data_IF_216130037198
#
_entry.id   IF_216130037198
#
_cell.length_a   1.000
_cell.length_b   1.000
_cell.length_c   1.000
_cell.angle_alpha   90.00
_cell.angle_beta   90.00
_cell.angle_gamma   90.00
#
_symmetry.space_group_name_H-M   'P 1'
#
loop_
_entity.id
_entity.type
_entity.pdbx_description
1 polymer ?
#
# COMPACT_ATOMS: atom_id res chain seq x y z
N UNK A 1 30.02 16.59 -19.74
CA UNK A 1 29.22 15.54 -19.90
C UNK A 1 28.43 15.07 -18.83
N UNK A 2 27.05 15.14 -19.25
CA UNK A 2 26.15 14.96 -18.24
C UNK A 2 25.67 13.63 -17.58
N UNK A 3 25.96 13.12 -16.86
CA UNK A 3 25.40 11.70 -16.52
C UNK A 3 24.19 11.54 -16.83
N UNK A 4 23.66 10.59 -17.67
CA UNK A 4 21.82 10.39 -18.13
C UNK A 4 21.27 9.96 -17.00
N UNK A 5 20.27 10.43 -16.58
CA UNK A 5 19.67 9.71 -16.18
C UNK A 5 18.53 8.32 -16.26
N UNK A 6 19.13 6.94 -15.89
CA UNK A 6 18.73 5.72 -16.40
C UNK A 6 17.25 5.45 -16.54
N UNK A 7 16.98 5.43 -17.20
CA UNK A 7 15.52 4.73 -17.28
C UNK A 7 15.55 4.05 -16.21
N UNK A 8 15.17 4.04 -14.56
CA UNK A 8 15.00 3.38 -13.87
C UNK A 8 14.27 1.91 -14.07
N UNK A 9 14.47 0.50 -14.74
CA UNK A 9 13.36 -0.89 -14.90
C UNK A 9 12.78 -1.06 -13.37
N UNK A 10 13.45 -0.92 -12.17
CA UNK A 10 12.93 -0.84 -11.13
C UNK A 10 11.32 -0.31 -11.38
N UNK A 11 10.79 0.74 -11.94
CA UNK A 11 9.76 1.74 -11.79
C UNK A 11 8.99 1.26 -12.05
N UNK A 12 9.21 0.89 -13.67
CA UNK A 12 8.33 0.12 -14.65
C UNK A 12 7.59 -1.39 -14.01
N UNK A 13 8.93 -2.26 -13.40
CA UNK A 13 8.41 -3.16 -12.86
C UNK A 13 7.27 -2.89 -11.69
N UNK A 14 7.45 -1.97 -10.64
CA UNK A 14 6.62 -1.81 -9.98
C UNK A 14 5.15 -1.44 -9.83
N UNK A 15 5.04 -0.29 -11.07
CA UNK A 15 4.05 -0.10 -11.52
C UNK A 15 3.15 -1.39 -12.26
N UNK A 16 3.53 -2.22 -12.87
CA UNK A 16 3.29 -3.84 -13.40
C UNK A 16 2.38 -4.07 -12.30
N UNK A 17 3.71 -4.64 -11.78
CA UNK A 17 2.92 -5.25 -10.31
C UNK A 17 2.05 -4.35 -9.75
N UNK A 18 1.45 -3.65 -9.81
CA UNK A 18 0.70 -2.80 -8.73
C UNK A 18 -0.50 -2.81 -9.65
N UNK A 19 -0.40 -2.64 -10.91
CA UNK A 19 -1.65 -2.52 -12.11
C UNK A 19 -2.12 -4.30 -12.60
N UNK A 20 -0.97 -4.39 -12.88
CA UNK A 20 -1.51 -6.02 -13.77
C UNK A 20 -1.43 -6.95 -13.04
N UNK A 21 -0.91 -7.08 -11.34
CA UNK A 21 -0.62 -8.04 -10.53
C UNK A 21 0.19 -9.35 -10.92
N UNK A 22 1.16 -8.69 -12.11
CA UNK A 22 2.22 -9.69 -12.76
C UNK A 22 3.53 -9.05 -12.72
N UNK A 23 4.42 -9.59 -12.72
CA UNK A 23 6.09 -9.93 -12.85
C UNK A 23 6.16 -10.48 -13.98
N UNK A 24 7.31 -9.21 -14.93
CA UNK A 24 7.70 -9.74 -16.11
C UNK A 24 9.41 -9.84 -15.86
N UNK A 25 9.54 -11.54 -15.78
CA UNK A 25 11.26 -11.84 -15.87
C UNK A 25 11.81 -12.07 -17.43
N UNK A 26 12.06 -11.03 -17.93
CA UNK A 26 12.70 -11.50 -19.43
C UNK A 26 11.32 -11.97 -19.87
N UNK A 27 11.21 -13.32 -21.17
CA UNK A 27 10.27 -13.57 -21.41
C UNK A 27 9.28 -14.16 -20.82
N UNK A 28 9.07 -14.06 -19.56
CA UNK A 28 8.40 -15.05 -18.63
C UNK A 28 7.73 -13.73 -17.87
N UNK A 29 5.75 -14.21 -18.04
CA UNK A 29 4.89 -13.58 -17.16
C UNK A 29 4.50 -14.48 -16.00
N UNK A 30 4.64 -13.90 -14.92
CA UNK A 30 4.48 -13.99 -13.76
C UNK A 30 2.96 -13.60 -12.91
N UNK A 31 1.87 -14.16 -12.52
CA UNK A 31 1.23 -13.53 -11.48
C UNK A 31 1.73 -13.40 -9.94
N UNK A 32 1.28 -12.25 -9.86
CA UNK A 32 1.74 -12.19 -8.32
C UNK A 32 0.56 -12.35 -7.85
N UNK A 33 0.65 -13.13 -6.20
CA UNK A 33 -0.32 -13.16 -5.23
C UNK A 33 -0.34 -11.94 -4.22
N UNK A 34 -0.30 -10.91 -4.79
CA UNK A 34 -0.33 -9.96 -4.33
C UNK A 34 -1.52 -9.35 -3.43
N UNK A 35 -1.35 -9.89 -1.96
CA UNK A 35 -2.27 -9.18 -1.07
C UNK A 35 -2.11 -8.18 -0.76
N UNK A 36 -0.86 -7.44 0.13
CA UNK A 36 -1.17 -6.16 0.23
C UNK A 36 0.19 -5.69 -0.05
N UNK A 37 0.41 -4.03 -0.56
CA UNK A 37 1.63 -3.83 -0.64
C UNK A 37 1.80 -2.62 0.22
N UNK A 38 2.86 -2.68 1.07
CA UNK A 38 3.21 -1.43 1.93
C UNK A 38 4.73 -0.91 1.58
N UNK A 39 4.24 0.60 1.84
CA UNK A 39 5.73 1.58 1.37
C UNK A 39 5.55 2.43 2.31
N UNK A 40 6.69 2.93 2.73
CA UNK A 40 7.22 3.81 3.77
C UNK A 40 8.56 4.94 2.70
N UNK A 41 8.41 6.21 3.09
CA UNK A 41 9.21 6.92 2.82
C UNK A 41 9.39 8.11 4.00
N UNK A 42 10.72 8.63 4.07
CA UNK A 42 10.34 10.03 4.88
C UNK A 42 10.47 10.82 4.06
N UNK A 43 10.38 11.08 2.66
CA UNK A 43 9.96 12.26 1.62
C UNK A 43 8.76 12.08 0.87
N UNK A 44 7.94 13.39 0.75
CA UNK A 44 7.33 13.28 -0.23
C UNK A 44 7.64 12.98 -1.39
N UNK A 45 7.35 12.75 -2.95
CA UNK A 45 7.80 12.74 -4.51
C UNK A 45 8.40 14.42 -4.53
N UNK A 46 9.59 14.42 -4.44
CA UNK A 46 9.62 16.03 -5.10
C UNK A 46 9.21 16.27 -6.10
N UNK A 47 8.34 17.41 -7.21
CA UNK A 47 7.68 17.42 -8.07
C UNK A 47 8.75 17.25 -9.37
N UNK A 48 8.39 16.20 -10.24
CA UNK A 48 9.79 15.92 -11.14
C UNK A 48 10.03 14.75 -11.13
N UNK A 49 10.17 14.10 -10.39
CA UNK A 49 10.79 12.96 -9.95
C UNK A 49 9.98 11.44 -10.43
N UNK A 50 9.06 11.76 -11.03
CA UNK A 50 8.29 10.84 -11.28
C UNK A 50 7.93 9.95 -10.81
N UNK A 51 7.43 9.75 -9.96
CA UNK A 51 7.51 9.03 -8.28
C UNK A 51 5.20 9.31 -8.28
N UNK A 52 5.11 10.55 -8.77
CA UNK A 52 3.52 11.01 -8.92
C UNK A 52 2.59 9.75 -9.19
N UNK A 53 2.59 9.22 -10.26
CA UNK A 53 2.16 8.01 -10.71
C UNK A 53 2.58 6.71 -9.47
N UNK A 54 3.13 6.28 -9.39
CA UNK A 54 3.28 5.74 -8.11
C UNK A 54 2.39 5.96 -6.68
N UNK A 55 2.75 7.30 -6.38
CA UNK A 55 1.95 7.52 -5.29
C UNK A 55 0.25 7.69 -5.24
N UNK A 56 -0.02 7.96 -6.48
CA UNK A 56 -1.44 7.65 -6.72
C UNK A 56 -2.09 6.58 -6.40
N UNK A 57 -1.11 5.72 -6.32
CA UNK A 57 -1.91 4.42 -6.37
C UNK A 57 -2.17 3.86 -4.92
N UNK A 58 -1.49 4.56 -3.71
CA UNK A 58 -1.69 4.20 -2.73
C UNK A 58 -3.01 5.05 -2.38
N UNK A 59 -3.82 3.78 -2.18
CA UNK A 59 -5.43 4.30 -1.74
C UNK A 59 -5.06 4.63 0.19
N UNK A 60 -4.27 4.20 0.98
CA UNK A 60 -4.16 4.55 2.23
C UNK A 60 -3.07 5.13 2.40
N UNK A 61 -3.03 6.36 2.83
CA UNK A 61 -1.66 7.14 3.30
C UNK A 61 -1.80 7.76 5.08
N UNK A 62 -0.94 6.87 5.39
CA UNK A 62 -0.72 7.00 6.91
C UNK A 62 0.68 7.97 7.24
N UNK A 63 0.67 9.05 8.15
CA UNK A 63 1.76 9.64 8.76
C UNK A 63 2.16 9.27 9.81
N UNK A 64 3.36 8.79 10.00
CA UNK A 64 3.93 8.30 10.75
C UNK A 64 4.77 8.98 12.08
N UNK A 65 4.63 9.67 12.79
CA UNK A 65 5.59 10.96 13.91
C UNK A 65 6.40 9.82 14.92
N UNK A 66 7.07 10.65 15.16
CA UNK A 66 7.73 10.09 16.74
C UNK A 66 7.21 9.67 17.79
N UNK A 67 7.45 8.78 18.34
CA UNK A 67 6.43 8.41 19.89
C UNK A 67 6.28 9.95 20.69
N UNK A 68 5.57 10.84 20.95
CA UNK A 68 5.23 12.03 21.86
C UNK A 68 5.13 11.95 23.26
N UNK A 69 4.63 10.49 23.70
CA UNK A 69 4.50 10.30 25.20
C UNK A 69 5.61 9.76 25.95
N UNK A 70 6.02 10.60 26.87
CA UNK A 70 7.05 9.47 27.14
C UNK A 70 7.12 8.52 28.18
N UNK A 71 5.93 7.98 28.41
CA UNK A 71 5.49 6.70 29.53
C UNK A 71 5.76 5.75 27.99
N UNK A 72 5.28 5.88 26.65
CA UNK A 72 5.08 4.68 25.86
C UNK A 72 6.74 4.77 25.18
N UNK A 73 6.88 5.60 25.27
CA UNK A 73 8.54 6.28 24.76
C UNK A 73 9.51 5.08 25.89
N UNK A 74 9.36 5.10 27.09
CA UNK A 74 9.91 4.19 28.22
C UNK A 74 9.47 2.69 28.19
N UNK A 75 8.37 2.42 28.02
CA UNK A 75 8.13 1.02 27.36
C UNK A 75 8.62 0.93 26.27
N UNK A 76 8.78 1.54 25.20
CA UNK A 76 9.50 1.25 24.14
C UNK A 76 10.79 0.54 24.02
N UNK A 77 11.96 1.37 24.85
CA UNK A 77 12.73 1.10 25.33
C UNK A 77 13.09 0.25 26.14
N UNK A 78 11.62 -0.09 27.33
CA UNK A 78 12.28 -1.25 28.45
C UNK A 78 11.44 -2.54 27.64
N UNK A 79 11.31 -2.45 26.20
CA UNK A 79 10.45 -3.43 25.90
C UNK A 79 11.63 -4.49 25.51
N UNK A 80 12.06 -5.59 25.80
CA UNK A 80 13.21 -6.77 25.71
C UNK A 80 12.99 -7.69 24.61
N UNK A 81 11.20 -7.52 24.29
CA UNK A 81 10.58 -8.41 23.11
C UNK A 81 10.90 -8.39 21.40
N UNK A 82 12.17 -8.56 21.64
CA UNK A 82 12.33 -9.31 20.03
C UNK A 82 11.52 -10.68 19.35
N UNK A 83 10.51 -10.40 20.29
CA UNK A 83 9.66 -12.11 19.75
C UNK A 83 8.63 -11.81 19.03
N UNK A 84 8.85 -12.82 18.37
CA UNK A 84 8.08 -13.03 16.94
C UNK A 84 6.41 -12.68 17.57
N UNK A 85 5.80 -12.20 16.97
CA UNK A 85 4.14 -11.74 17.24
C UNK A 85 3.64 -13.43 17.85
N UNK A 86 2.99 -13.47 18.69
CA UNK A 86 1.96 -14.72 18.92
C UNK A 86 0.58 -14.73 18.24
N UNK A 87 0.36 -14.63 17.33
CA UNK A 87 -1.11 -14.93 16.55
C UNK A 87 -1.15 -16.02 16.62
N UNK A 88 -2.62 -16.12 17.87
CA UNK A 88 -3.02 -17.65 18.20
C UNK A 88 -3.67 -18.40 17.14
N UNK A 89 -3.78 -19.30 16.78
CA UNK A 89 -3.77 -20.46 15.51
C UNK A 89 -4.99 -20.40 15.12
N UNK A 90 -6.24 -19.86 15.55
CA UNK A 90 -7.71 -19.59 14.99
C UNK A 90 -7.76 -18.37 14.34
N UNK A 91 -6.70 -17.20 14.32
CA UNK A 91 -6.74 -16.04 13.93
C UNK A 91 -6.22 -15.75 12.30
N UNK A 92 -5.39 -16.80 12.02
CA UNK A 92 -5.00 -16.72 10.35
C UNK A 92 -6.26 -16.93 9.62
N UNK A 93 -6.33 -16.13 8.64
CA UNK A 93 -7.44 -16.02 7.40
C UNK A 93 -6.79 -17.18 6.03
N UNK A 94 -7.55 -18.05 6.24
CA UNK A 94 -6.66 -19.00 5.12
C UNK A 94 -7.73 -18.64 3.51
N UNK A 95 -6.96 -19.14 3.04
CA UNK A 95 -6.65 -18.37 1.04
C UNK A 95 -8.15 -18.78 0.57
N UNK A 96 -9.26 -19.52 1.27
CA UNK A 96 -10.55 -19.39 0.63
C UNK A 96 -11.20 -19.03 1.48
N UNK A 97 -11.37 -18.47 2.58
CA UNK A 97 -11.99 -17.44 3.53
C UNK A 97 -11.77 -15.96 2.49
N UNK A 98 -9.89 -16.29 2.57
CA UNK A 98 -10.11 -14.45 1.65
C UNK A 98 -10.72 -14.70 0.29
N UNK A 99 -10.07 -15.67 -0.45
CA UNK A 99 -11.19 -15.26 -1.77
C UNK A 99 -13.04 -15.05 -1.25
N UNK A 100 -13.65 -15.76 0.08
CA UNK A 100 -14.81 -15.74 -0.20
C UNK A 100 -14.91 -14.09 0.16
N UNK A 101 -14.67 -13.26 0.67
CA UNK A 101 -14.41 -12.25 1.41
C UNK A 101 -14.13 -10.99 0.30
N UNK A 102 -13.41 -11.58 -0.56
CA UNK A 102 -12.89 -10.63 -2.06
C UNK A 102 -14.62 -10.37 -2.82
N UNK A 103 -15.03 -11.48 -3.16
CA UNK A 103 -16.23 -11.72 -3.60
C UNK A 103 -17.37 -10.91 -3.12
N UNK A 104 -17.53 -11.36 -1.75
CA UNK A 104 -18.63 -10.57 -1.12
C UNK A 104 -18.46 -9.07 -0.88
N UNK A 105 -17.19 -8.55 -0.88
CA UNK A 105 -16.98 -7.08 -0.93
C UNK A 105 -17.35 -6.68 -2.31
N UNK A 106 -17.26 -7.15 -3.25
CA UNK A 106 -17.75 -6.67 -4.95
C UNK A 106 -19.45 -6.80 -4.72
N UNK A 107 -19.87 -7.42 -3.79
CA UNK A 107 -21.34 -7.94 -3.89
C UNK A 107 -22.36 -6.14 -3.06
N UNK A 108 -21.39 -5.68 -2.18
CA UNK A 108 -21.85 -4.33 -1.38
C UNK A 108 -22.08 -3.25 -1.95
N UNK A 109 -23.65 -2.86 -1.36
CA UNK A 109 -24.62 -2.02 -2.38
C UNK A 109 -24.08 -0.56 -2.13
N UNK A 110 -23.30 0.43 -2.97
CA UNK A 110 -23.27 1.88 -2.78
C UNK A 110 -24.46 2.52 -2.42
N UNK A 111 -25.29 3.06 -1.28
CA UNK A 111 -26.66 3.73 -1.30
C UNK A 111 -26.56 5.20 -1.75
N UNK A 112 -27.31 5.47 -3.27
CA UNK A 112 -27.64 6.49 -3.56
C UNK A 112 -27.48 8.32 -3.25
N UNK A 113 -27.45 7.83 -1.52
CA UNK A 113 -26.90 8.82 -0.78
C UNK A 113 -25.71 9.41 -0.49
N UNK A 114 -24.80 8.25 -0.36
CA UNK A 114 -23.26 8.52 -0.75
C UNK A 114 -22.37 8.67 -1.84
N UNK A 115 -23.12 8.39 -2.61
CA UNK A 115 -22.51 8.67 -3.99
C UNK A 115 -22.40 10.18 -4.60
N UNK A 116 -23.49 11.13 -4.03
CA UNK A 116 -24.06 12.19 -4.04
C UNK A 116 -22.68 13.25 -3.40
N UNK A 117 -22.23 12.46 -2.38
CA UNK A 117 -21.23 13.10 -1.03
C UNK A 117 -19.58 12.60 -1.90
N UNK A 118 -19.51 11.77 -2.67
CA UNK A 118 -17.88 11.10 -2.86
C UNK A 118 -18.12 11.98 -4.56
N UNK A 119 -19.10 12.51 -5.39
CA UNK A 119 -19.13 13.11 -6.51
C UNK A 119 -18.62 14.37 -6.17
N UNK A 120 -19.31 15.00 -4.79
CA UNK A 120 -18.85 16.60 -4.37
C UNK A 120 -17.56 16.56 -3.85
N UNK A 121 -17.34 15.38 -3.17
CA UNK A 121 -15.64 15.70 -2.58
C UNK A 121 -14.96 15.69 -3.86
N UNK A 122 -15.30 14.99 -4.77
CA UNK A 122 -14.44 14.52 -5.65
C UNK A 122 -14.18 16.34 -6.57
N UNK A 123 -15.17 17.07 -6.25
CA UNK A 123 -15.10 18.64 -7.35
C UNK A 123 -14.12 19.41 -6.51
N UNK A 124 -14.47 19.32 -5.18
CA UNK A 124 -13.94 20.44 -4.04
C UNK A 124 -11.85 20.07 -3.59
N UNK A 125 -11.84 19.02 -4.64
CA UNK A 125 -10.18 18.88 -4.56
C UNK A 125 -9.59 19.27 -5.91
N UNK A 126 -10.12 19.54 -6.98
CA UNK A 126 -9.61 20.16 -8.12
C UNK A 126 -9.01 21.01 -7.49
#
# INVERSE_FOLDING_TARGET
MKYGKQDRPYRTSLLTVINEKIYRNGQFTVKVPLKVLIAASNELSAKGEGLEALYDRFLIRQFVGCIEQEFAFDRMIASTKDTEPNIPEKLPIEQEEYCKMQAEAETVPLPFRWSILFITASKDSG
#
